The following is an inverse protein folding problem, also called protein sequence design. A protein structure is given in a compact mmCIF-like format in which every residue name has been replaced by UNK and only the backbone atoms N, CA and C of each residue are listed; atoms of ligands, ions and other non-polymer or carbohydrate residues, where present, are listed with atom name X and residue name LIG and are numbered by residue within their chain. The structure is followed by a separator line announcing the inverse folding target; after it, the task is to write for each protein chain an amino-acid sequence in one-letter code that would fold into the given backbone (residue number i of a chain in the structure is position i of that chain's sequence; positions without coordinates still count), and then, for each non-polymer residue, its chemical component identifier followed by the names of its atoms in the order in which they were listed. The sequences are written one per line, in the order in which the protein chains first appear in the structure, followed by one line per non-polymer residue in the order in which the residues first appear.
data_IF_466222494932
#
_entry.id   IF_466222494932
#
_cell.length_a   1.000
_cell.length_b   1.000
_cell.length_c   1.000
_cell.angle_alpha   90.00
_cell.angle_beta   90.00
_cell.angle_gamma   90.00
#
_symmetry.space_group_name_H-M   'P 1'
#
loop_
_entity.id
_entity.type
_entity.pdbx_description
1 polymer ?
#
# COMPACT_ATOMS: atom_id res chain seq x y z
N UNK A 1 -6.33 -0.39 12.55
CA UNK A 1 -7.47 -0.52 11.85
C UNK A 1 -8.99 -0.08 12.38
N UNK A 2 -8.85 -0.53 13.72
CA UNK A 2 -10.20 -0.47 14.35
C UNK A 2 -10.50 1.15 14.75
N UNK A 3 -9.26 1.87 15.14
CA UNK A 3 -9.62 3.11 15.40
C UNK A 3 -9.83 3.74 13.57
N UNK A 4 -9.31 3.43 12.51
CA UNK A 4 -9.79 3.71 11.59
C UNK A 4 -11.37 3.98 10.90
N UNK A 5 -11.95 2.94 11.55
CA UNK A 5 -13.93 2.37 11.06
C UNK A 5 -15.01 3.89 12.25
N UNK A 6 -14.29 4.20 13.55
CA UNK A 6 -14.24 5.40 14.06
C UNK A 6 -14.41 6.47 13.41
N UNK A 7 -13.97 6.65 12.13
CA UNK A 7 -13.04 7.81 11.25
C UNK A 7 -13.91 7.93 9.89
N UNK A 8 -14.34 6.76 10.00
CA UNK A 8 -14.68 6.43 8.44
C UNK A 8 -16.26 6.21 8.06
N UNK A 9 -16.92 6.29 9.34
CA UNK A 9 -18.56 5.63 10.01
C UNK A 9 -19.01 6.45 9.52
N UNK A 10 -18.96 7.87 9.53
CA UNK A 10 -19.81 9.02 9.72
C UNK A 10 -20.25 9.99 8.25
N UNK A 11 -18.86 9.52 7.47
CA UNK A 11 -18.35 10.54 6.06
C UNK A 11 -19.42 9.39 5.07
N UNK A 12 -19.74 10.63 4.18
CA UNK A 12 -20.38 10.43 2.96
C UNK A 12 -19.58 10.52 1.29
N UNK A 13 -18.41 11.24 2.04
CA UNK A 13 -17.31 10.69 0.47
C UNK A 13 -16.06 10.61 1.41
N UNK A 14 -15.17 9.65 0.83
CA UNK A 14 -13.85 9.83 1.62
C UNK A 14 -13.27 8.81 0.82
N UNK A 15 -11.56 9.78 0.62
CA UNK A 15 -10.78 8.34 -0.28
C UNK A 15 -9.47 8.71 1.04
N UNK A 16 -9.40 7.33 1.49
CA UNK A 16 -8.92 6.72 2.45
C UNK A 16 -7.17 6.39 2.03
N UNK A 17 -6.18 6.62 2.39
CA UNK A 17 -4.76 6.08 1.94
C UNK A 17 -3.90 5.81 2.84
N UNK A 18 -4.01 4.41 2.28
CA UNK A 18 -3.18 3.52 4.01
C UNK A 18 -2.05 2.69 3.05
N UNK A 19 -0.93 3.27 4.10
CA UNK A 19 0.93 2.58 3.96
C UNK A 19 0.68 0.88 4.41
N UNK A 20 1.88 0.34 4.43
CA UNK A 20 2.15 -0.95 4.62
C UNK A 20 2.16 -0.77 6.20
N UNK A 21 1.36 -2.47 6.32
CA UNK A 21 1.54 -2.61 8.04
C UNK A 21 2.34 -2.80 8.61
N UNK A 22 2.85 -2.27 10.00
CA UNK A 22 4.15 -2.56 10.54
C UNK A 22 5.20 -2.19 10.07
N UNK A 23 5.77 -3.65 10.35
CA UNK A 23 7.37 -3.22 9.88
C UNK A 23 7.27 -4.36 8.29
N UNK A 24 6.21 -4.49 7.26
CA UNK A 24 6.27 -5.67 6.39
C UNK A 24 7.13 -4.26 5.21
N UNK A 25 7.11 -3.39 4.97
CA UNK A 25 8.24 -2.42 3.92
C UNK A 25 9.13 -3.32 4.76
N UNK A 26 10.16 -3.20 5.55
CA UNK A 26 11.04 -3.83 6.10
C UNK A 26 11.55 -5.01 5.74
N UNK A 27 10.46 -6.09 5.88
CA UNK A 27 10.14 -7.69 5.58
C UNK A 27 10.40 -7.76 4.17
N UNK A 28 9.81 -6.82 3.18
CA UNK A 28 9.97 -7.06 1.82
C UNK A 28 11.35 -6.81 1.49
N UNK A 29 12.14 -5.67 1.90
CA UNK A 29 13.00 -5.42 1.45
C UNK A 29 14.02 -6.59 1.67
N UNK A 30 14.39 -7.46 3.12
CA UNK A 30 14.74 -8.33 2.96
C UNK A 30 14.21 -9.40 2.41
N UNK A 31 13.38 -10.01 1.46
CA UNK A 31 12.97 -10.85 0.53
C UNK A 31 13.27 -10.19 -1.12
N UNK A 32 13.97 -8.87 -1.22
CA UNK A 32 14.26 -7.86 -2.17
C UNK A 32 15.64 -8.74 -1.93
N UNK A 33 16.87 -8.17 -1.02
CA UNK A 33 18.26 -8.73 -0.73
C UNK A 33 17.80 -9.91 -0.90
N UNK A 34 17.68 -11.00 -0.49
CA UNK A 34 17.37 -12.45 -0.45
C UNK A 34 17.34 -13.14 -1.96
N UNK A 35 16.32 -12.05 -2.81
CA UNK A 35 16.48 -12.37 -4.10
C UNK A 35 17.09 -12.11 -5.12
N UNK A 36 18.14 -10.86 -4.77
CA UNK A 36 19.65 -10.23 -5.34
C UNK A 36 20.49 -11.57 -5.10
N UNK A 37 20.82 -12.31 -3.61
CA UNK A 37 21.21 -13.40 -3.42
C UNK A 37 21.23 -14.41 -4.17
N UNK A 38 20.08 -14.76 -4.92
CA UNK A 38 20.02 -15.88 -4.75
C UNK A 38 19.10 -17.24 -3.98
N UNK A 39 18.83 -16.79 -2.59
CA UNK A 39 18.30 -17.40 -1.53
C UNK A 39 16.85 -17.49 -1.52
N UNK A 40 16.15 -18.58 -2.59
CA UNK A 40 15.06 -18.60 -2.40
C UNK A 40 14.03 -19.20 -1.31
N UNK A 41 15.20 -19.90 -0.64
CA UNK A 41 14.79 -20.81 0.63
C UNK A 41 14.39 -19.98 1.79
N UNK A 42 14.93 -18.46 1.37
CA UNK A 42 15.29 -17.38 2.58
C UNK A 42 13.80 -16.86 2.27
N UNK A 43 13.54 -15.99 0.91
CA UNK A 43 12.66 -15.61 0.53
C UNK A 43 10.98 -16.50 0.86
N UNK A 44 11.06 -17.19 0.45
CA UNK A 44 9.76 -18.42 1.04
C UNK A 44 9.51 -18.41 2.50
N UNK A 45 10.49 -18.20 2.94
CA UNK A 45 10.55 -18.17 4.56
C UNK A 45 10.07 -16.81 5.10
N UNK A 46 10.75 -15.98 4.69
CA UNK A 46 10.34 -14.45 5.00
C UNK A 46 8.94 -13.89 4.68
N UNK A 47 8.44 -14.49 3.23
CA UNK A 47 6.77 -14.31 2.83
C UNK A 47 6.30 -15.03 3.51
N UNK A 48 6.27 -16.11 4.06
CA UNK A 48 5.08 -17.21 5.34
C UNK A 48 5.67 -16.68 6.51
N UNK A 49 6.68 -15.95 6.96
CA UNK A 49 6.40 -15.36 8.40
C UNK A 49 5.49 -13.82 8.29
N UNK A 50 5.77 -12.77 6.81
CA UNK A 50 4.82 -11.71 6.87
C UNK A 50 3.45 -12.25 6.81
N UNK A 51 3.32 -13.50 5.70
CA UNK A 51 2.16 -13.50 5.78
C UNK A 51 1.34 -14.36 7.07
N UNK A 52 2.13 -14.58 7.54
CA UNK A 52 1.66 -15.26 9.59
C UNK A 52 1.41 -14.00 10.00
N UNK A 53 2.21 -12.89 9.94
CA UNK A 53 1.72 -11.58 11.05
C UNK A 53 0.34 -10.64 10.27
N UNK A 54 0.26 -10.95 8.77
CA UNK A 54 -0.88 -10.52 8.79
C UNK A 54 -2.04 -11.04 8.89
N UNK A 55 -1.92 -12.65 8.51
CA UNK A 55 -3.03 -13.51 9.42
C UNK A 55 -3.26 -13.20 10.97
N UNK A 56 -2.50 -12.85 11.48
CA UNK A 56 -2.53 -12.79 12.91
C UNK A 56 -3.88 -11.49 13.30
N UNK A 57 -3.24 -10.17 12.54
CA UNK A 57 -4.34 -9.47 12.25
C UNK A 57 -5.44 -9.60 11.93
N UNK A 58 -5.62 -10.51 10.73
CA UNK A 58 -7.14 -10.61 10.36
C UNK A 58 -7.83 -11.36 11.49
N UNK A 59 -7.31 -12.65 11.69
CA UNK A 59 -7.62 -13.10 13.27
C UNK A 59 -8.37 -12.36 14.17
N UNK A 60 -7.60 -11.58 14.86
CA UNK A 60 -7.58 -10.19 15.74
C UNK A 60 -8.71 -9.49 15.37
N UNK A 61 -9.20 -8.69 13.70
CA UNK A 61 -10.43 -7.96 13.03
C UNK A 61 -11.56 -8.55 12.65
N UNK A 62 -11.29 -9.76 12.26
CA UNK A 62 -12.13 -10.91 11.88
C UNK A 62 -13.08 -11.79 13.29
N UNK A 63 -12.01 -11.98 14.21
CA UNK A 63 -12.95 -12.96 15.77
C UNK A 63 -12.15 -13.88 15.24
N UNK A 64 -11.61 -14.52 14.36
CA UNK A 64 -11.62 -15.78 14.05
C UNK A 64 -10.14 -16.22 13.24
N UNK A 65 -9.63 -17.26 13.98
CA UNK A 65 -7.70 -17.93 13.33
C UNK A 65 -8.03 -18.32 11.97
N UNK A 66 -9.13 -18.87 11.35
CA UNK A 66 -10.04 -19.64 10.30
C UNK A 66 -10.40 -18.71 9.40
N UNK A 67 -10.42 -16.94 9.73
CA UNK A 67 -10.88 -16.39 8.58
C UNK A 67 -10.34 -16.07 6.97
N UNK A 68 -10.75 -16.53 6.61
CA UNK A 68 -9.13 -15.74 5.67
C UNK A 68 -10.12 -15.34 4.28
N UNK A 69 -9.59 -14.19 3.51
CA UNK A 69 -9.60 -13.20 2.49
C UNK A 69 -8.39 -13.89 1.17
N UNK A 70 -9.34 -13.91 0.25
CA UNK A 70 -8.92 -15.13 -1.11
C UNK A 70 -7.95 -13.95 -1.50
N UNK A 71 -8.44 -12.83 -1.90
CA UNK A 71 -7.50 -11.98 -2.55
C UNK A 71 -6.14 -11.34 -1.48
N UNK A 72 -6.05 -11.53 -0.31
CA UNK A 72 -4.87 -11.67 0.41
C UNK A 72 -4.00 -13.07 0.15
N UNK A 73 -4.32 -14.08 0.16
CA UNK A 73 -3.71 -15.32 -0.11
C UNK A 73 -3.00 -15.44 -1.70
N UNK A 74 -4.15 -14.60 -2.41
CA UNK A 74 -3.49 -14.77 -4.19
C UNK A 74 -2.61 -13.36 -4.16
N UNK A 75 -2.26 -12.39 -3.33
CA UNK A 75 -1.16 -11.62 -3.15
C UNK A 75 -0.17 -11.79 -3.03
N UNK A 76 0.45 -13.10 -1.40
CA UNK A 76 1.34 -13.68 -1.16
C UNK A 76 1.66 -14.89 -2.21
N UNK A 77 0.60 -15.53 -3.03
CA UNK A 77 0.65 -16.48 -4.61
C UNK A 77 1.87 -15.42 -4.82
N UNK A 78 1.39 -14.71 -5.39
CA UNK A 78 2.06 -13.69 -6.20
C UNK A 78 3.13 -13.22 -6.00
N UNK A 79 3.54 -12.50 -5.14
CA UNK A 79 4.89 -12.11 -4.38
C UNK A 79 5.86 -13.35 -4.66
N UNK A 80 4.99 -15.16 -3.93
CA UNK A 80 6.22 -15.60 -3.89
C UNK A 80 6.14 -16.41 -5.24
N UNK A 81 5.83 -16.26 -6.03
CA UNK A 81 5.69 -16.71 -7.59
C UNK A 81 6.53 -15.79 -7.96
N UNK A 82 7.12 -14.55 -8.00
CA UNK A 82 7.60 -13.74 -8.52
C UNK A 82 8.63 -13.74 -8.14
N UNK A 83 9.43 -14.23 -6.97
CA UNK A 83 10.81 -14.17 -6.64
C UNK A 83 11.07 -16.07 -6.99
N UNK A 84 10.51 -16.76 -6.97
CA UNK A 84 10.92 -18.07 -6.79
C UNK A 84 10.75 -18.21 -8.38
N UNK A 85 10.10 -18.41 -9.46
CA UNK A 85 10.27 -18.61 -10.42
C UNK A 85 11.20 -17.09 -11.99
N UNK A 86 11.39 -15.98 -11.04
CA UNK A 86 12.41 -14.87 -12.01
C UNK A 86 13.32 -15.16 -11.50
N UNK A 87 14.50 -14.92 -12.56
CA UNK A 87 15.89 -14.53 -12.10
C UNK A 87 15.85 -13.50 -11.94
N UNK A 88 16.76 -12.89 -11.17
CA UNK A 88 17.11 -11.50 -10.38
C UNK A 88 17.93 -10.95 -11.68
N UNK A 89 17.43 -9.53 -12.43
CA UNK A 89 18.42 -8.89 -13.28
C UNK A 89 18.87 -8.12 -12.74
N UNK A 90 20.18 -7.28 -12.21
CA UNK A 90 20.95 -6.38 -12.28
C UNK A 90 20.41 -5.52 -12.86
N UNK A 91 20.17 -5.15 -14.07
CA UNK A 91 19.73 -4.37 -14.79
C UNK A 91 18.72 -3.68 -14.50
N UNK A 92 17.35 -4.22 -14.07
CA UNK A 92 16.23 -3.87 -13.21
C UNK A 92 16.09 -4.23 -11.95
N UNK A 93 17.31 -4.08 -10.95
CA UNK A 93 17.13 -4.09 -9.40
C UNK A 93 16.01 -3.18 -9.00
N UNK A 94 16.10 -1.98 -9.14
CA UNK A 94 15.17 -1.04 -8.48
C UNK A 94 13.20 -1.21 -9.20
N UNK A 95 13.56 -2.03 -10.35
CA UNK A 95 12.09 -2.58 -10.84
C UNK A 95 11.41 -3.79 -10.17
N UNK A 96 12.87 -4.37 -9.61
CA UNK A 96 12.51 -5.38 -8.61
C UNK A 96 12.24 -5.13 -6.89
N UNK A 97 13.10 -4.31 -6.85
CA UNK A 97 12.59 -3.57 -5.70
C UNK A 97 11.28 -2.77 -5.48
N UNK A 98 10.53 -1.97 -6.47
CA UNK A 98 9.09 -1.74 -6.71
C UNK A 98 8.51 -2.64 -6.35
N UNK A 99 8.57 -3.70 -7.23
CA UNK A 99 7.09 -4.64 -7.53
C UNK A 99 7.51 -5.63 -6.24
N UNK A 100 8.49 -5.93 -5.21
CA UNK A 100 8.50 -6.39 -4.05
C UNK A 100 7.94 -5.16 -2.97
N UNK A 101 7.98 -4.65 -2.78
CA UNK A 101 7.92 -4.20 -1.48
C UNK A 101 6.24 -3.42 -1.69
N UNK A 102 5.80 -2.89 -2.91
CA UNK A 102 4.08 -2.77 -3.40
C UNK A 102 3.55 -3.48 -2.88
N UNK A 103 3.95 -4.80 -2.10
CA UNK A 103 2.95 -5.63 -1.55
C UNK A 103 2.52 -5.43 -0.38
N UNK A 104 3.43 -4.71 0.46
CA UNK A 104 3.04 -4.20 2.31
C UNK A 104 1.46 -3.76 1.99
N UNK A 105 1.73 -2.71 0.77
CA UNK A 105 0.19 -1.58 0.28
C UNK A 105 -0.86 -2.59 0.26
N UNK A 106 -0.47 -3.24 -0.79
CA UNK A 106 -1.24 -4.02 -1.76
C UNK A 106 -1.93 -4.81 -0.31
N UNK A 107 -1.33 -5.47 0.21
CA UNK A 107 -1.92 -6.73 1.49
C UNK A 107 -2.83 -5.48 2.61
N UNK A 108 -1.90 -4.83 3.35
CA UNK A 108 -2.69 -3.53 3.76
C UNK A 108 -4.17 -3.56 3.69
N UNK A 109 -4.00 -2.35 2.52
CA UNK A 109 -5.30 -1.92 2.37
C UNK A 109 -6.46 -3.05 1.70
N UNK A 110 -6.31 -4.11 1.02
CA UNK A 110 -7.19 -5.34 1.12
C UNK A 110 -7.58 -5.62 2.76
N UNK A 111 -6.65 -5.99 3.50
CA UNK A 111 -7.52 -6.52 4.26
C UNK A 111 -8.46 -5.40 4.69
N UNK A 112 -7.93 -3.61 5.13
CA UNK A 112 -8.80 -2.84 5.44
C UNK A 112 -10.24 -2.33 4.76
N UNK A 113 -10.15 -2.56 3.27
CA UNK A 113 -10.98 -3.15 2.61
C UNK A 113 -11.92 -3.94 3.14
N UNK A 114 -11.48 -5.08 3.26
CA UNK A 114 -12.75 -6.09 3.79
C UNK A 114 -12.85 -5.81 5.00
N UNK A 115 -12.37 -5.41 5.59
CA UNK A 115 -12.56 -5.15 7.16
C UNK A 115 -13.45 -4.08 7.56
N UNK A 116 -13.75 -3.07 6.71
CA UNK A 116 -14.45 -1.98 6.62
C UNK A 116 -16.08 -2.32 5.70
N UNK A 117 -15.54 -3.42 4.79
CA UNK A 117 -17.44 -3.99 4.31
C UNK A 117 -17.91 -4.86 5.38
N UNK A 118 -17.04 -5.79 6.53
CA UNK A 118 -17.81 -6.44 7.33
C UNK A 118 -17.85 -5.74 8.17
N UNK A 119 -17.67 -4.56 8.67
CA UNK A 119 -18.35 -3.39 9.87
C UNK A 119 -19.70 -3.07 9.25
N UNK A 120 -20.21 -2.79 8.27
CA UNK A 120 -20.92 -2.49 7.28
C UNK A 120 -20.96 -1.46 6.63
N UNK A 121 -19.78 -0.39 6.73
CA UNK A 121 -18.97 0.57 6.04
C UNK A 121 -18.64 -0.14 4.82
N UNK A 122 -19.84 0.24 3.61
CA UNK A 122 -19.71 -0.15 2.18
C UNK A 122 -18.43 0.69 1.53
N UNK A 123 -17.65 0.71 0.89
CA UNK A 123 -16.17 0.55 0.60
C UNK A 123 -15.56 0.52 -1.02
N UNK A 124 -15.05 0.69 -2.08
CA UNK A 124 -14.61 0.41 -3.25
C UNK A 124 -12.76 0.17 -2.57
N UNK A 125 -11.73 -0.58 -3.19
CA UNK A 125 -10.74 -0.73 -3.01
C UNK A 125 -10.34 -0.40 -4.32
N UNK A 126 -9.73 0.26 -4.52
CA UNK A 126 -9.06 1.17 -5.64
C UNK A 126 -7.48 0.52 -5.90
N UNK A 127 -7.07 -0.10 -6.79
CA UNK A 127 -5.37 -0.03 -7.54
C UNK A 127 -5.25 1.35 -7.88
N UNK A 128 -3.93 1.74 -6.85
CA UNK A 128 -3.55 2.98 -7.25
C UNK A 128 -2.35 2.80 -8.62
N UNK A 129 -2.01 1.85 -8.63
CA UNK A 129 -1.34 1.50 -9.70
C UNK A 129 -1.97 1.77 -11.44
N UNK A 130 -2.91 1.35 -11.15
CA UNK A 130 -3.99 1.77 -12.45
C UNK A 130 -4.17 3.84 -12.26
N UNK A 131 -4.25 3.95 -11.40
CA UNK A 131 -4.52 5.55 -11.24
C UNK A 131 -3.46 6.26 -11.37
N UNK A 132 -2.14 5.95 -10.22
CA UNK A 132 -1.15 6.89 -10.64
C UNK A 132 0.11 6.60 -11.38
N UNK A 133 -0.21 7.57 -12.60
CA UNK A 133 1.19 7.58 -13.86
C UNK A 133 2.40 8.05 -13.34
N UNK A 134 3.37 7.52 -12.98
CA UNK A 134 4.23 7.92 -12.93
C UNK A 134 5.66 7.94 -13.76
N UNK A 135 6.56 9.27 -14.01
CA UNK A 135 7.77 8.88 -14.18
C UNK A 135 8.02 7.52 -14.53
N UNK A 136 9.51 7.39 -15.82
CA UNK A 136 9.77 5.95 -15.35
C UNK A 136 11.24 5.86 -14.97
N UNK A 137 10.75 6.08 -13.19
CA UNK A 137 11.88 6.23 -12.94
C UNK A 137 11.82 5.23 -11.46
N UNK A 138 12.33 4.32 -11.00
CA UNK A 138 11.68 3.35 -10.13
C UNK A 138 12.70 3.94 -8.29
N UNK A 139 11.96 2.99 -7.11
CA UNK A 139 12.51 3.49 -6.00
C UNK A 139 12.33 5.41 -5.72
N UNK A 140 11.61 6.12 -6.13
CA UNK A 140 12.23 7.52 -5.78
C UNK A 140 11.14 7.93 -7.40
N UNK A 141 9.72 7.83 -7.72
CA UNK A 141 9.22 8.08 -8.83
C UNK A 141 8.04 9.04 -8.50
N UNK A 142 8.51 10.55 -9.37
CA UNK A 142 7.51 11.53 -9.41
C UNK A 142 6.00 11.30 -9.71
N UNK A 143 4.75 11.55 -9.35
CA UNK A 143 3.60 11.11 -10.12
C UNK A 143 3.33 12.28 -10.93
N UNK A 144 3.05 11.89 -12.19
CA UNK A 144 2.49 12.54 -13.55
C UNK A 144 0.92 13.22 -13.22
N UNK A 145 0.86 14.34 -12.47
CA UNK A 145 -0.56 14.45 -11.82
C UNK A 145 -1.58 14.63 -12.90
N UNK A 146 -1.41 15.79 -14.00
CA UNK A 146 -2.29 15.60 -15.13
C UNK A 146 -2.90 14.09 -15.81
N UNK A 147 -1.71 13.15 -15.90
CA UNK A 147 -2.01 12.30 -16.48
C UNK A 147 -2.59 10.89 -15.62
N UNK A 148 -2.48 11.74 -13.98
CA UNK A 148 -3.12 10.72 -13.28
C UNK A 148 -4.59 11.40 -13.20
N UNK A 149 -5.21 12.35 -13.64
CA UNK A 149 -6.20 12.85 -13.20
C UNK A 149 -7.74 12.12 -14.23
N UNK A 150 -7.58 11.86 -15.38
CA UNK A 150 -8.53 10.85 -15.91
C UNK A 150 -8.62 9.03 -15.15
N UNK A 151 -7.94 8.81 -14.93
CA UNK A 151 -7.81 7.21 -14.50
C UNK A 151 -8.28 7.71 -12.84
N UNK A 152 -7.71 7.99 -12.10
CA UNK A 152 -8.56 8.14 -10.62
C UNK A 152 -9.79 8.82 -10.93
N UNK A 153 -10.17 9.54 -11.45
CA UNK A 153 -11.30 10.40 -11.37
C UNK A 153 -12.26 8.89 -12.31
N UNK A 154 -11.99 8.49 -13.20
CA UNK A 154 -12.46 7.38 -13.89
C UNK A 154 -12.82 6.14 -12.38
N UNK A 155 -11.55 5.66 -12.09
CA UNK A 155 -11.86 4.62 -11.33
C UNK A 155 -12.62 5.22 -10.16
N UNK A 156 -12.90 6.39 -9.63
CA UNK A 156 -14.04 6.93 -8.26
C UNK A 156 -15.27 7.12 -9.20
N UNK A 157 -15.38 7.41 -10.28
CA UNK A 157 -16.85 7.22 -11.05
C UNK A 157 -16.86 5.80 -11.41
N UNK A 158 -16.73 5.01 -11.46
CA UNK A 158 -17.27 3.83 -11.76
C UNK A 158 -17.28 3.12 -10.57
N UNK A 159 -16.86 3.11 -9.19
CA UNK A 159 -17.04 2.32 -8.04
C UNK A 159 -18.75 2.39 -7.88
N UNK A 160 -19.22 1.80 -6.90
CA UNK A 160 -20.70 1.24 -6.52
C UNK A 160 -20.51 2.47 -5.20
N UNK A 161 -19.60 2.58 -4.71
CA UNK A 161 -19.65 3.00 -3.04
C UNK A 161 -18.52 4.80 -3.30
N UNK A 162 -18.95 5.47 -2.06
CA UNK A 162 -18.09 6.73 -1.87
C UNK A 162 -17.00 6.90 -0.82
N UNK A 163 -17.02 5.88 -0.47
CA UNK A 163 -15.61 5.59 0.04
C UNK A 163 -15.03 4.51 -0.63
N UNK A 164 -13.53 5.46 -0.81
CA UNK A 164 -12.96 4.39 -1.27
C UNK A 164 -11.21 4.13 -0.63
N UNK A 165 -10.91 3.09 -0.48
CA UNK A 165 -9.40 2.98 -0.04
C UNK A 165 -8.74 2.34 -1.12
N UNK A 166 -7.22 3.22 -0.85
CA UNK A 166 -6.26 3.04 -2.09
C UNK A 166 -4.80 3.16 -1.14
N UNK A 167 -3.76 2.57 -1.84
CA UNK A 167 -2.67 2.64 -1.64
C UNK A 167 -1.71 3.90 -1.19
N UNK A 168 -0.98 3.81 -0.47
CA UNK A 168 -0.18 5.25 -0.63
C UNK A 168 1.37 4.50 -1.28
N UNK A 169 2.30 5.23 -1.38
CA UNK A 169 3.36 4.87 -1.77
C UNK A 169 3.73 4.84 -3.12
N UNK A 170 2.89 3.93 -4.27
CA UNK A 170 2.89 3.19 -5.49
C UNK A 170 2.27 3.59 -6.55
N UNK A 171 2.81 3.30 -7.28
CA UNK A 171 2.02 3.96 -8.60
C UNK A 171 2.57 3.03 -9.69
N UNK A 172 2.47 3.46 -11.24
CA UNK A 172 3.10 2.54 -12.29
C UNK A 172 3.45 3.32 -13.02
N UNK A 173 5.14 2.85 -13.91
CA UNK A 173 5.36 3.33 -14.86
C UNK A 173 4.81 3.52 -16.39
N UNK A 174 5.55 4.31 -17.42
CA UNK A 174 4.43 4.36 -18.71
C UNK A 174 4.50 3.01 -19.24
N UNK A 175 5.33 1.63 -19.20
CA UNK A 175 5.33 0.70 -19.54
C UNK A 175 4.21 -0.70 -18.79
N UNK A 176 3.36 0.14 -17.39
CA UNK A 176 3.17 -0.80 -16.78
C UNK A 176 3.55 -1.15 -15.70
N UNK A 177 4.91 -1.02 -14.95
CA UNK A 177 5.76 -1.86 -14.42
C UNK A 177 5.60 -0.97 -13.13
N UNK A 178 5.46 -1.51 -12.23
CA UNK A 178 5.28 -0.98 -10.52
C UNK A 178 6.04 0.02 -10.18
N UNK A 179 5.67 1.58 -10.04
CA UNK A 179 6.94 2.28 -9.28
C UNK A 179 6.88 2.75 -7.51
N UNK A 180 7.63 2.93 -6.95
CA UNK A 180 7.53 3.26 -5.33
C UNK A 180 7.90 4.82 -5.63
N UNK A 181 7.18 5.82 -4.60
CA UNK A 181 7.15 7.46 -4.63
C UNK A 181 8.29 7.88 -3.73
N UNK A 182 8.78 6.65 -3.09
CA UNK A 182 10.08 7.34 -2.22
C UNK A 182 9.82 7.36 -0.49
N UNK A 183 10.41 8.14 -0.52
CA UNK A 183 10.24 8.45 1.43
C UNK A 183 9.22 9.75 1.81
N UNK A 184 8.35 8.99 2.38
CA UNK A 184 6.69 9.55 3.10
C UNK A 184 5.78 9.81 1.79
N UNK A 185 5.99 8.76 0.84
CA UNK A 185 4.98 8.49 -0.25
C UNK A 185 3.89 8.24 -0.01
N UNK A 186 3.32 7.85 1.30
CA UNK A 186 1.74 7.72 1.49
C UNK A 186 1.18 9.52 1.81
N UNK A 187 1.90 9.87 2.44
CA UNK A 187 1.12 11.77 2.89
C UNK A 187 1.22 12.05 1.06
N UNK A 188 2.35 11.98 0.50
CA UNK A 188 2.66 12.34 -1.08
C UNK A 188 1.57 11.84 -1.96
N UNK A 189 1.01 10.25 -1.55
CA UNK A 189 -0.06 9.91 -2.42
C UNK A 189 -1.58 10.40 -1.74
N UNK A 190 -1.32 10.79 -0.70
CA UNK A 190 -2.52 11.69 0.50
C UNK A 190 -2.89 12.99 -0.48
N UNK A 191 -2.09 13.83 -0.83
CA UNK A 191 -2.18 15.01 -1.13
C UNK A 191 -2.20 15.09 -2.69
N UNK A 192 -1.56 14.14 -3.31
CA UNK A 192 -1.91 13.97 -5.00
C UNK A 192 -3.78 13.55 -5.00
N UNK A 193 -3.81 13.04 -4.22
CA UNK A 193 -5.08 12.15 -4.77
C UNK A 193 -6.46 13.58 -4.18
N UNK A 194 -5.75 14.70 -3.03
CA UNK A 194 -6.88 15.31 -2.40
C UNK A 194 -6.46 16.66 -3.92
N UNK A 195 -5.62 16.39 -4.86
CA UNK A 195 -5.23 17.65 -5.07
C UNK A 195 -6.52 17.23 -6.70
N UNK A 196 -5.89 16.03 -6.93
CA UNK A 196 -6.73 15.70 -8.70
C UNK A 196 -8.52 15.65 -7.95
N UNK A 197 -8.67 15.18 -6.65
CA UNK A 197 -10.24 15.56 -6.36
C UNK A 197 -10.88 16.68 -5.99
N UNK A 198 -10.33 17.49 -6.05
CA UNK A 198 -10.56 18.76 -5.50
C UNK A 198 -11.11 18.25 -4.19
N UNK A 199 -10.74 17.86 -3.37
CA UNK A 199 -11.03 17.35 -1.86
C UNK A 199 -11.29 18.77 -0.62
N UNK A 200 -12.26 18.69 -0.06
CA UNK A 200 -12.36 20.23 0.99
C UNK A 200 -11.30 20.10 1.94
N UNK A 201 -10.68 19.08 2.51
CA UNK A 201 -10.24 18.37 3.25
C UNK A 201 -8.88 17.46 3.08
N UNK A 202 -7.53 17.77 3.86
CA UNK A 202 -6.81 15.92 3.57
C UNK A 202 -6.31 16.06 5.72
N UNK A 203 -6.25 15.06 6.05
CA UNK A 203 -6.28 14.69 7.11
C UNK A 203 -5.29 13.85 7.18
N UNK A 204 -3.94 14.04 7.68
CA UNK A 204 -2.90 12.77 7.59
C UNK A 204 -2.66 12.54 9.33
N UNK A 205 -2.61 10.90 9.57
CA UNK A 205 -3.01 10.15 10.47
C UNK A 205 -1.56 10.07 11.06
N UNK A 206 -0.68 9.84 12.20
CA UNK A 206 0.31 9.65 12.45
C UNK A 206 0.71 8.53 14.33
N UNK A 207 1.12 7.90 14.10
CA UNK A 207 1.61 7.32 15.85
C UNK A 207 2.56 8.54 16.40
N UNK A 208 2.32 10.30 15.77
CA UNK A 208 3.30 11.12 16.84
C UNK A 208 2.34 11.99 17.67
N UNK A 209 2.95 12.97 18.22
CA UNK A 209 2.13 13.50 18.39
C UNK A 209 1.89 14.83 17.87
N UNK A 210 2.27 14.83 16.64
CA UNK A 210 2.32 16.10 15.86
C UNK A 210 3.57 16.00 14.85
N UNK A 211 3.63 17.56 13.94
CA UNK A 211 5.05 18.50 13.67
C UNK A 211 5.39 18.89 14.66
N UNK A 212 6.40 18.63 14.81
CA UNK A 212 7.95 19.24 15.75
C UNK A 212 8.52 19.86 15.01
N UNK A 213 9.05 21.35 15.95
CA UNK A 213 9.96 22.19 14.77
C UNK A 213 11.57 21.34 15.19
N UNK A 214 11.43 20.21 15.58
CA UNK A 214 12.95 19.96 16.13
C UNK A 214 12.74 18.31 16.04
N UNK A 215 13.92 17.35 15.89
CA UNK A 215 13.47 15.82 16.58
C UNK A 215 14.07 15.56 17.83
N UNK A 216 12.40 14.95 18.35
CA UNK A 216 13.06 14.97 19.98
C UNK A 216 13.86 13.76 20.26
N UNK A 217 14.63 13.44 19.66
CA UNK A 217 15.38 12.21 20.05
C UNK A 217 16.62 13.07 19.97
N UNK A 218 16.81 14.45 19.33
CA UNK A 218 18.40 15.07 19.61
C UNK A 218 18.03 16.46 20.35
N UNK A 219 17.02 16.71 20.28
CA UNK A 219 16.32 17.77 21.41
C UNK A 219 15.34 17.38 22.10
N UNK A 220 15.63 16.74 23.12
CA UNK A 220 14.79 16.45 24.24
C UNK A 220 14.60 17.83 24.99
N UNK A 221 12.74 17.94 25.25
CA UNK A 221 12.52 19.13 25.95
C UNK A 221 13.07 18.86 27.50
#
# INVERSE_FOLDING_TARGET
VRNLLNIVRDENELFVIVSAMGKTTNALEEVFDAMRKGDTAFCESKIAEIKAYHYTTIADLFGSAEYRIEEVDALFEALRKSVTTNKFERSRAEEWYDHIVAYGELVSTTIISAFLNKEGVKNSWIDMRKCFLTQARHKDANVLIEESKTPLRLACAAAENRIFVGQGFIGSAPDGTTTTLGREGADYSAAVVANILHADSMTVWKDVEGILNADPKIFPD
#
